data_IF_249516283138
#
_entry.id   IF_249516283138
#
_cell.length_a   1.000
_cell.length_b   1.000
_cell.length_c   1.000
_cell.angle_alpha   90.00
_cell.angle_beta   90.00
_cell.angle_gamma   90.00
#
_symmetry.space_group_name_H-M   'P 1'
#
loop_
_entity.id
_entity.type
_entity.pdbx_description
1 polymer ?
2 non-polymer ?
3 non-polymer ?
4 non-polymer ?
5 water ?
#
# COMPACT_ATOMS: atom_id res chain seq x y z
N UNK A 1 -2.23 0.01 17.59
CA UNK A 1 -2.99 1.05 18.27
C UNK A 1 -3.00 2.35 17.47
N UNK A 2 -2.91 2.22 16.14
CA UNK A 2 -3.21 3.31 15.27
C UNK A 2 -4.69 3.41 15.01
N UNK A 3 -5.08 4.38 14.18
CA UNK A 3 -6.50 4.46 13.89
C UNK A 3 -6.93 3.32 13.00
N UNK A 4 -8.22 3.01 13.01
CA UNK A 4 -8.79 1.95 12.17
C UNK A 4 -9.98 2.51 11.41
N UNK A 5 -10.26 1.90 10.26
CA UNK A 5 -11.54 2.14 9.61
C UNK A 5 -12.65 1.52 10.45
N UNK A 6 -13.74 2.26 10.65
CA UNK A 6 -14.87 1.70 11.40
C UNK A 6 -15.91 1.12 10.46
N UNK A 7 -15.43 0.33 9.50
CA UNK A 7 -16.28 -0.37 8.55
C UNK A 7 -15.41 -1.42 7.88
N UNK A 8 -16.06 -2.42 7.29
CA UNK A 8 -15.35 -3.51 6.65
C UNK A 8 -15.43 -3.49 5.13
N UNK A 9 -16.10 -2.50 4.54
CA UNK A 9 -16.14 -2.31 3.09
C UNK A 9 -15.41 -1.01 2.78
N UNK A 10 -14.32 -1.10 2.03
CA UNK A 10 -13.41 0.03 1.81
C UNK A 10 -13.18 0.14 0.31
N UNK A 11 -13.31 1.35 -0.23
CA UNK A 11 -13.06 1.56 -1.64
C UNK A 11 -11.70 2.20 -1.88
N UNK A 12 -11.12 1.92 -3.04
CA UNK A 12 -9.90 2.59 -3.48
C UNK A 12 -10.08 3.12 -4.90
N UNK A 13 -9.27 4.12 -5.24
CA UNK A 13 -9.27 4.71 -6.57
C UNK A 13 -7.84 5.03 -6.95
N UNK A 14 -7.46 4.69 -8.18
CA UNK A 14 -6.12 5.00 -8.70
C UNK A 14 -6.19 6.37 -9.35
N UNK A 15 -5.59 7.37 -8.70
CA UNK A 15 -5.70 8.75 -9.16
C UNK A 15 -4.96 8.97 -10.47
N UNK A 16 -3.84 8.29 -10.65
CA UNK A 16 -2.99 8.48 -11.81
C UNK A 16 -2.04 7.29 -11.89
N UNK A 17 -1.39 7.14 -13.03
CA UNK A 17 -0.60 5.95 -13.37
C UNK A 17 0.84 6.34 -13.69
N UNK A 18 1.79 5.60 -13.09
CA UNK A 18 3.19 5.77 -13.44
C UNK A 18 3.41 5.41 -14.91
N UNK A 19 4.23 6.16 -15.64
CA UNK A 19 4.61 5.74 -17.00
C UNK A 19 5.59 4.57 -17.01
N UNK A 20 6.11 4.16 -15.84
CA UNK A 20 7.12 3.11 -15.81
C UNK A 20 6.55 1.75 -16.21
N UNK A 21 5.24 1.56 -16.03
CA UNK A 21 4.56 0.29 -16.24
C UNK A 21 3.32 0.56 -17.07
N UNK A 22 2.75 -0.48 -17.64
CA UNK A 22 1.48 -0.22 -18.34
C UNK A 22 0.31 -0.24 -17.35
N UNK A 23 -0.80 0.30 -17.79
CA UNK A 23 -1.94 0.51 -16.90
C UNK A 23 -2.48 -0.79 -16.33
N UNK A 24 -2.50 -1.83 -17.17
CA UNK A 24 -3.02 -3.13 -16.77
C UNK A 24 -2.19 -3.74 -15.64
N UNK A 25 -0.88 -3.53 -15.69
CA UNK A 25 0.02 -4.05 -14.67
C UNK A 25 -0.04 -3.24 -13.37
N UNK A 26 -0.24 -1.92 -13.46
CA UNK A 26 -0.49 -1.15 -12.25
C UNK A 26 -1.76 -1.62 -11.56
N UNK A 27 -2.85 -1.74 -12.32
CA UNK A 27 -4.12 -2.24 -11.76
C UNK A 27 -3.93 -3.59 -11.06
N UNK A 28 -3.20 -4.49 -11.70
CA UNK A 28 -3.01 -5.84 -11.15
C UNK A 28 -2.21 -5.81 -9.86
N UNK A 29 -1.11 -5.03 -9.85
CA UNK A 29 -0.28 -4.97 -8.64
C UNK A 29 -1.07 -4.44 -7.46
N UNK A 30 -1.87 -3.39 -7.69
CA UNK A 30 -2.66 -2.80 -6.60
C UNK A 30 -3.75 -3.76 -6.14
N UNK A 31 -4.47 -4.39 -7.08
CA UNK A 31 -5.52 -5.34 -6.70
C UNK A 31 -4.96 -6.50 -5.89
N UNK A 32 -3.84 -7.07 -6.34
CA UNK A 32 -3.23 -8.17 -5.60
C UNK A 32 -2.73 -7.73 -4.23
N UNK A 33 -2.23 -6.49 -4.11
CA UNK A 33 -1.77 -6.01 -2.81
C UNK A 33 -2.91 -5.87 -1.82
N UNK A 34 -4.07 -5.39 -2.27
CA UNK A 34 -5.24 -5.37 -1.39
C UNK A 34 -5.66 -6.78 -0.99
N UNK A 35 -5.56 -7.72 -1.93
CA UNK A 35 -6.00 -9.09 -1.67
C UNK A 35 -5.17 -9.74 -0.57
N UNK A 36 -3.89 -9.39 -0.46
CA UNK A 36 -3.04 -9.91 0.61
C UNK A 36 -3.69 -9.65 1.98
N UNK A 37 -4.22 -8.43 2.16
CA UNK A 37 -4.80 -8.05 3.45
C UNK A 37 -6.22 -8.55 3.62
N UNK A 38 -7.02 -8.57 2.54
CA UNK A 38 -8.36 -9.11 2.67
C UNK A 38 -8.35 -10.60 2.99
N UNK A 39 -7.28 -11.31 2.58
CA UNK A 39 -7.20 -12.75 2.83
C UNK A 39 -7.14 -13.12 4.30
N UNK A 40 -6.78 -12.19 5.18
CA UNK A 40 -6.59 -12.52 6.60
C UNK A 40 -7.43 -11.65 7.53
N UNK A 41 -8.40 -10.91 6.98
CA UNK A 41 -9.26 -10.01 7.77
C UNK A 41 -10.70 -10.11 7.27
N UNK A 42 -11.66 -9.45 7.93
CA UNK A 42 -12.99 -9.32 7.34
C UNK A 42 -13.10 -8.24 6.27
N UNK A 43 -12.01 -7.55 5.92
CA UNK A 43 -12.09 -6.39 5.04
C UNK A 43 -12.28 -6.79 3.58
N UNK A 44 -13.10 -6.02 2.88
CA UNK A 44 -13.28 -6.17 1.44
C UNK A 44 -12.99 -4.84 0.76
N UNK A 45 -12.34 -4.91 -0.40
CA UNK A 45 -11.89 -3.74 -1.15
C UNK A 45 -12.46 -3.77 -2.56
N UNK A 46 -13.04 -2.66 -2.99
CA UNK A 46 -13.52 -2.50 -4.36
C UNK A 46 -12.91 -1.25 -4.98
N UNK A 47 -12.51 -1.38 -6.25
CA UNK A 47 -11.96 -0.28 -7.03
C UNK A 47 -13.09 0.54 -7.64
N UNK A 48 -13.01 1.86 -7.49
CA UNK A 48 -13.95 2.77 -8.14
C UNK A 48 -13.17 3.81 -8.93
N UNK A 49 -13.84 4.40 -9.92
CA UNK A 49 -13.19 5.34 -10.84
C UNK A 49 -13.68 6.77 -10.68
N UNK A 50 -14.75 6.98 -9.93
CA UNK A 50 -15.28 8.30 -9.61
C UNK A 50 -15.71 8.26 -8.15
N UNK A 51 -16.39 9.31 -7.69
CA UNK A 51 -16.97 9.26 -6.37
C UNK A 51 -15.96 9.50 -5.26
N UNK A 52 -16.26 8.95 -4.09
CA UNK A 52 -15.53 9.27 -2.88
C UNK A 52 -14.89 7.98 -2.35
N UNK A 53 -13.70 7.67 -2.86
CA UNK A 53 -12.99 6.49 -2.41
C UNK A 53 -12.33 6.74 -1.06
N UNK A 54 -12.16 5.66 -0.29
CA UNK A 54 -11.47 5.78 0.99
C UNK A 54 -9.97 5.94 0.80
N UNK A 55 -9.36 5.09 -0.04
CA UNK A 55 -7.91 5.06 -0.24
C UNK A 55 -7.62 5.51 -1.67
N UNK A 56 -7.01 6.70 -1.80
CA UNK A 56 -6.57 7.18 -3.10
C UNK A 56 -5.12 6.75 -3.31
N UNK A 57 -4.83 6.14 -4.46
CA UNK A 57 -3.49 5.72 -4.85
C UNK A 57 -2.94 6.75 -5.82
N UNK A 58 -1.77 7.31 -5.50
CA UNK A 58 -1.20 8.47 -6.20
C UNK A 58 0.27 8.20 -6.48
N UNK A 59 0.72 8.54 -7.69
CA UNK A 59 2.13 8.64 -8.02
C UNK A 59 2.48 10.12 -8.15
N UNK A 60 3.50 10.57 -7.41
CA UNK A 60 3.86 11.99 -7.43
C UNK A 60 5.34 12.16 -7.15
N UNK A 61 5.81 13.40 -7.32
CA UNK A 61 7.24 13.72 -7.32
C UNK A 61 7.56 14.80 -6.29
N UNK A 62 8.70 14.64 -5.60
CA UNK A 62 9.22 15.71 -4.76
C UNK A 62 8.20 16.26 -3.78
N UNK A 63 8.13 17.59 -3.71
CA UNK A 63 7.11 18.27 -2.90
C UNK A 63 5.79 18.22 -3.66
N UNK A 64 4.81 17.50 -3.10
CA UNK A 64 3.60 17.15 -3.84
C UNK A 64 2.33 17.46 -3.05
N UNK A 65 2.37 18.48 -2.20
CA UNK A 65 1.18 19.04 -1.61
C UNK A 65 0.85 18.57 -0.21
N UNK A 66 1.72 17.75 0.38
CA UNK A 66 1.55 17.38 1.78
C UNK A 66 2.85 17.65 2.55
N UNK A 67 2.91 17.26 3.81
CA UNK A 67 4.09 17.60 4.60
C UNK A 67 5.16 16.52 4.52
N UNK A 68 5.09 15.65 3.53
CA UNK A 68 6.00 14.51 3.41
C UNK A 68 6.60 14.48 2.00
N UNK A 69 7.45 15.46 1.72
CA UNK A 69 8.07 15.54 0.40
C UNK A 69 8.94 14.34 0.10
N UNK A 70 8.96 13.94 -1.16
CA UNK A 70 9.84 12.87 -1.64
C UNK A 70 11.24 13.44 -1.94
N UNK A 71 12.17 12.53 -2.26
CA UNK A 71 13.60 12.84 -2.21
C UNK A 71 14.33 12.47 -3.50
N UNK A 72 13.62 12.34 -4.62
CA UNK A 72 14.25 11.87 -5.85
C UNK A 72 14.49 10.38 -5.81
N UNK A 73 15.30 9.90 -6.77
CA UNK A 73 15.52 8.46 -6.89
C UNK A 73 16.27 7.93 -5.68
N UNK A 74 15.77 6.85 -5.11
CA UNK A 74 16.37 6.27 -3.92
C UNK A 74 15.69 6.76 -2.65
N UNK A 75 16.22 6.32 -1.51
CA UNK A 75 15.71 6.79 -0.24
C UNK A 75 14.25 6.41 -0.03
N UNK A 76 13.41 7.41 0.25
CA UNK A 76 11.97 7.19 0.41
C UNK A 76 11.38 6.65 -0.89
N UNK A 77 10.64 5.56 -0.79
CA UNK A 77 9.96 4.99 -1.95
C UNK A 77 8.48 5.39 -2.03
N UNK A 78 7.83 5.57 -0.88
CA UNK A 78 6.39 5.79 -0.81
C UNK A 78 6.08 6.18 0.62
N UNK A 79 4.85 6.65 0.83
CA UNK A 79 4.34 6.86 2.17
C UNK A 79 2.83 6.80 2.13
N UNK A 80 2.21 6.60 3.29
CA UNK A 80 0.76 6.46 3.32
C UNK A 80 0.21 7.01 4.63
N UNK A 81 -1.01 7.52 4.58
CA UNK A 81 -1.69 8.05 5.77
C UNK A 81 -2.56 6.99 6.40
N UNK A 82 -2.63 6.99 7.73
CA UNK A 82 -3.51 6.09 8.45
C UNK A 82 -4.97 6.42 8.22
N UNK A 83 -5.85 5.51 8.64
CA UNK A 83 -7.29 5.67 8.40
C UNK A 83 -7.82 7.01 8.88
N UNK A 84 -8.71 7.59 8.08
CA UNK A 84 -9.33 8.87 8.37
C UNK A 84 -9.95 9.42 7.11
N UNK A 85 -10.68 10.52 7.28
CA UNK A 85 -11.33 11.17 6.14
C UNK A 85 -10.32 11.93 5.29
N UNK A 86 -10.73 12.24 4.07
CA UNK A 86 -9.91 13.05 3.17
C UNK A 86 -8.60 12.36 2.84
N UNK A 87 -7.48 13.01 3.14
CA UNK A 87 -6.18 12.45 2.81
C UNK A 87 -5.90 11.19 3.63
N UNK A 88 -6.64 10.98 4.73
CA UNK A 88 -6.52 9.76 5.49
C UNK A 88 -6.66 8.53 4.61
N UNK A 89 -5.83 7.51 4.86
CA UNK A 89 -5.83 6.30 4.07
C UNK A 89 -5.06 6.37 2.77
N UNK A 90 -4.74 7.56 2.26
CA UNK A 90 -4.19 7.66 0.91
C UNK A 90 -2.73 7.17 0.85
N UNK A 91 -2.36 6.57 -0.27
CA UNK A 91 -1.04 5.97 -0.47
C UNK A 91 -0.35 6.67 -1.64
N UNK A 92 0.83 7.22 -1.40
CA UNK A 92 1.58 8.02 -2.37
C UNK A 92 2.89 7.32 -2.69
N UNK A 93 3.19 7.21 -3.99
CA UNK A 93 4.37 6.50 -4.48
C UNK A 93 5.27 7.50 -5.21
N UNK A 94 6.57 7.44 -4.92
CA UNK A 94 7.53 8.41 -5.44
C UNK A 94 7.81 8.10 -6.92
N UNK A 95 7.37 8.98 -7.82
CA UNK A 95 7.56 8.74 -9.24
C UNK A 95 9.04 8.78 -9.65
N UNK A 96 9.91 9.34 -8.82
CA UNK A 96 11.32 9.29 -9.15
C UNK A 96 11.93 7.91 -8.99
N UNK A 97 11.19 6.95 -8.42
CA UNK A 97 11.58 5.55 -8.50
C UNK A 97 11.17 4.96 -9.83
N UNK A 98 11.75 3.81 -10.16
CA UNK A 98 11.39 3.05 -11.36
C UNK A 98 10.56 1.84 -10.92
N UNK A 99 9.24 1.95 -11.10
CA UNK A 99 8.30 0.94 -10.63
C UNK A 99 8.23 -0.22 -11.61
N UNK A 100 8.25 -1.45 -11.08
CA UNK A 100 8.28 -2.63 -11.95
C UNK A 100 7.36 -3.73 -11.43
N UNK A 101 7.14 -4.72 -12.29
CA UNK A 101 6.44 -5.96 -11.98
C UNK A 101 7.38 -7.04 -11.47
N UNK A 102 8.67 -6.76 -11.33
CA UNK A 102 9.68 -7.81 -11.21
C UNK A 102 10.73 -7.36 -10.19
N UNK A 103 11.93 -7.93 -10.30
CA UNK A 103 12.98 -7.73 -9.32
C UNK A 103 13.80 -6.47 -9.59
N UNK A 104 13.76 -5.95 -10.80
CA UNK A 104 14.45 -4.72 -11.09
C UNK A 104 13.71 -3.52 -10.55
N UNK A 105 14.42 -2.39 -10.45
CA UNK A 105 13.79 -1.19 -9.94
C UNK A 105 13.19 -1.42 -8.57
N UNK A 106 12.00 -0.84 -8.36
CA UNK A 106 11.25 -1.01 -7.12
C UNK A 106 9.95 -1.72 -7.46
N UNK A 107 9.70 -2.87 -6.84
CA UNK A 107 8.52 -3.68 -7.16
C UNK A 107 7.28 -3.00 -6.60
N UNK A 108 6.34 -2.66 -7.49
CA UNK A 108 5.15 -1.94 -7.05
C UNK A 108 4.29 -2.75 -6.08
N UNK A 109 4.08 -4.03 -6.39
CA UNK A 109 3.24 -4.88 -5.54
C UNK A 109 3.74 -4.91 -4.09
N UNK A 110 5.04 -5.17 -3.89
CA UNK A 110 5.57 -5.28 -2.54
C UNK A 110 5.45 -3.94 -1.81
N UNK A 111 5.78 -2.84 -2.48
CA UNK A 111 5.66 -1.53 -1.87
C UNK A 111 4.21 -1.22 -1.51
N UNK A 112 3.28 -1.58 -2.40
CA UNK A 112 1.86 -1.35 -2.14
C UNK A 112 1.34 -2.18 -0.98
N UNK A 113 1.81 -3.43 -0.82
CA UNK A 113 1.41 -4.21 0.35
C UNK A 113 1.80 -3.47 1.62
N UNK A 114 3.04 -2.98 1.66
CA UNK A 114 3.52 -2.24 2.83
C UNK A 114 2.68 -0.98 3.06
N UNK A 115 2.48 -0.19 2.01
CA UNK A 115 1.75 1.07 2.17
C UNK A 115 0.29 0.83 2.55
N UNK A 116 -0.36 -0.16 1.94
CA UNK A 116 -1.74 -0.47 2.32
C UNK A 116 -1.81 -0.90 3.79
N UNK A 117 -0.78 -1.60 4.29
CA UNK A 117 -0.72 -1.86 5.73
C UNK A 117 -0.86 -0.59 6.55
N UNK A 118 -0.12 0.46 6.18
CA UNK A 118 -0.27 1.75 6.84
C UNK A 118 -1.67 2.34 6.62
N UNK A 119 -2.20 2.24 5.41
CA UNK A 119 -3.54 2.75 5.13
C UNK A 119 -4.61 2.08 5.98
N UNK A 120 -4.35 0.88 6.48
CA UNK A 120 -5.27 0.16 7.34
C UNK A 120 -4.97 0.37 8.83
N UNK A 121 -3.86 1.04 9.16
CA UNK A 121 -3.56 1.38 10.54
C UNK A 121 -2.35 0.72 11.14
N UNK A 122 -1.61 -0.11 10.40
CA UNK A 122 -0.44 -0.77 10.93
C UNK A 122 0.76 0.17 11.03
N UNK A 123 1.59 -0.07 12.05
CA UNK A 123 2.91 0.51 12.15
C UNK A 123 3.98 -0.46 11.68
N UNK A 124 5.22 -0.20 12.10
CA UNK A 124 6.34 -0.98 11.61
C UNK A 124 6.62 -2.20 12.49
N UNK A 125 7.22 -3.21 11.86
CA UNK A 125 7.59 -4.46 12.51
C UNK A 125 9.09 -4.50 12.73
N UNK A 126 9.51 -5.21 13.79
CA UNK A 126 10.91 -5.53 14.01
C UNK A 126 11.30 -6.86 13.40
N UNK A 127 10.36 -7.61 12.85
CA UNK A 127 10.65 -8.90 12.21
C UNK A 127 11.23 -8.64 10.82
N UNK A 128 12.46 -9.06 10.54
CA UNK A 128 13.04 -8.79 9.21
C UNK A 128 12.35 -9.49 8.07
N UNK A 129 11.50 -10.47 8.35
CA UNK A 129 10.73 -11.14 7.30
C UNK A 129 9.32 -10.59 7.16
N UNK A 130 8.98 -9.54 7.90
CA UNK A 130 7.66 -8.93 7.82
C UNK A 130 7.59 -7.88 6.73
N UNK A 131 6.47 -7.84 6.01
CA UNK A 131 6.28 -6.80 5.00
C UNK A 131 6.24 -5.41 5.62
N UNK A 132 5.89 -5.31 6.91
CA UNK A 132 5.89 -4.02 7.60
C UNK A 132 7.24 -3.65 8.21
N UNK A 133 8.31 -4.39 7.90
CA UNK A 133 9.65 -3.93 8.25
C UNK A 133 9.91 -2.61 7.52
N UNK A 134 10.69 -1.69 8.12
CA UNK A 134 10.77 -0.32 7.57
C UNK A 134 11.45 -0.22 6.21
N UNK A 135 12.37 -1.13 5.87
CA UNK A 135 13.16 -1.02 4.67
C UNK A 135 12.76 -2.09 3.64
N UNK A 136 12.75 -1.66 2.38
CA UNK A 136 12.35 -2.52 1.27
C UNK A 136 13.37 -3.63 1.01
N UNK A 137 12.84 -4.80 0.67
CA UNK A 137 13.64 -5.90 0.14
C UNK A 137 12.79 -6.58 -0.92
N UNK A 138 13.43 -7.03 -2.00
CA UNK A 138 12.72 -7.81 -3.00
C UNK A 138 12.66 -9.27 -2.58
N UNK A 139 11.49 -9.86 -2.67
CA UNK A 139 11.30 -11.30 -2.54
C UNK A 139 10.45 -11.75 -3.71
N UNK A 140 10.69 -12.99 -4.15
CA UNK A 140 9.92 -13.61 -5.22
C UNK A 140 8.44 -13.36 -4.97
N UNK A 141 7.78 -12.55 -5.79
CA UNK A 141 6.39 -12.19 -5.56
C UNK A 141 5.46 -13.34 -5.93
N UNK A 142 6.03 -14.36 -6.56
CA UNK A 142 5.17 -15.50 -6.83
C UNK A 142 4.94 -16.33 -5.58
N UNK A 143 5.90 -16.30 -4.67
CA UNK A 143 5.82 -17.06 -3.42
C UNK A 143 5.70 -16.14 -2.21
N UNK A 144 5.42 -14.86 -2.41
CA UNK A 144 5.34 -13.92 -1.30
C UNK A 144 4.28 -14.37 -0.30
N UNK A 145 4.57 -14.20 0.98
CA UNK A 145 3.54 -14.40 1.99
C UNK A 145 3.80 -13.47 3.17
N UNK A 146 2.71 -12.96 3.73
CA UNK A 146 2.79 -12.17 4.95
C UNK A 146 3.46 -12.99 6.04
N UNK A 147 4.25 -12.33 6.87
CA UNK A 147 4.80 -13.01 8.03
C UNK A 147 3.72 -13.18 9.09
N UNK A 148 3.98 -14.11 10.02
CA UNK A 148 3.06 -14.28 11.15
C UNK A 148 2.90 -12.99 11.95
N UNK A 149 3.93 -12.13 11.99
CA UNK A 149 3.81 -10.87 12.70
C UNK A 149 2.85 -9.92 11.99
N UNK A 150 2.89 -9.89 10.65
CA UNK A 150 1.96 -9.06 9.89
C UNK A 150 0.52 -9.49 10.13
N UNK A 151 0.27 -10.81 10.11
CA UNK A 151 -1.08 -11.33 10.30
C UNK A 151 -1.56 -11.04 11.71
N UNK A 152 -0.68 -11.22 12.70
CA UNK A 152 -1.01 -10.81 14.07
C UNK A 152 -1.40 -9.34 14.13
N UNK A 153 -0.58 -8.47 13.54
CA UNK A 153 -0.86 -7.05 13.62
C UNK A 153 -2.21 -6.68 13.02
N UNK A 154 -2.50 -7.18 11.82
CA UNK A 154 -3.75 -6.77 11.16
C UNK A 154 -4.96 -7.45 11.79
N UNK A 155 -4.82 -8.69 12.28
CA UNK A 155 -5.93 -9.32 12.97
C UNK A 155 -6.22 -8.67 14.32
N UNK A 156 -5.25 -7.95 14.89
CA UNK A 156 -5.51 -7.22 16.13
C UNK A 156 -6.29 -5.94 15.88
N UNK A 157 -6.26 -5.42 14.66
CA UNK A 157 -7.00 -4.20 14.33
C UNK A 157 -8.40 -4.49 13.79
N UNK A 158 -8.61 -5.62 13.11
CA UNK A 158 -9.89 -5.93 12.46
C UNK A 158 -10.32 -7.35 12.74
N UNK A 159 -11.60 -7.53 13.05
CA UNK A 159 -12.14 -8.85 13.33
C UNK A 159 -12.11 -9.21 14.80
X LIG B 1 6.31 2.00 6.54
X LIG C 1 2.41 12.39 -0.08
X LIG D 1 -8.69 9.02 1.81
X LIG E 1 9.21 6.57 -12.42
X LIG F 1 12.78 8.48 -3.42
X LIG G 1 18.15 4.18 -2.06
X LIG G 1 17.63 3.15 -2.47
X LIG G 1 18.05 2.52 -3.53
X LIG G 1 16.45 2.59 -1.74
X LIG G 1 16.69 2.69 -0.23
X LIG G 1 15.77 1.91 0.67
X LIG G 1 16.60 1.53 1.87
X LIG G 1 16.90 2.51 2.70
X LIG G 1 17.00 0.38 2.03
X LIG G 1 14.60 2.71 0.99
X LIG G 1 13.69 2.34 1.87
X LIG G 1 13.62 1.20 2.34
X LIG G 1 12.70 3.40 2.28
X LIG G 1 13.32 4.50 3.17
X LIG G 1 13.78 3.98 4.53
X LIG G 1 14.31 5.09 5.42
X LIG G 1 15.15 5.97 4.95
X LIG G 1 13.91 5.13 6.61
X LIG G 1 11.51 2.81 2.85
X LIG G 1 10.32 3.18 2.39
X LIG G 1 10.21 3.89 1.41
X LIG G 1 9.11 2.72 3.14
X LIG G 1 8.39 3.95 3.68
X LIG G 1 7.28 3.61 4.64
X LIG G 1 6.08 3.68 4.24
X LIG G 1 7.56 3.24 5.80
X LIG G 1 8.21 1.97 2.16
X LIG G 1 8.40 0.49 1.94
X LIG G 1 8.79 -0.57 2.65
X LIG G 1 8.04 0.08 0.69
X LIG G 1 8.24 -1.32 0.63
X LIG G 1 8.68 -1.67 1.81
X LIG G 1 8.98 -3.12 2.08
X LIG G 1 8.76 -4.07 1.09
X LIG G 1 9.00 -5.41 1.34
X LIG G 1 9.40 -3.53 3.34
X LIG G 1 9.65 -4.87 3.58
X LIG G 1 9.44 -5.82 2.59
X LIG G 1 9.71 -7.25 2.88
X LIG G 1 8.80 -8.23 2.51
X LIG G 1 10.86 -7.62 3.56
X LIG G 1 11.12 -8.95 3.84
X LIG G 1 10.22 -9.92 3.47
X LIG G 1 9.07 -9.55 2.81
X LIG G 1 7.94 -10.77 2.34
#
# INVERSE_FOLDING_TARGET
MGPVWRKHYITYRINNYTPDMNREDVDYAIRKAFQVWSNVTPLKFSKINTGMADILVVFARGAHGDDHAFDGKGGILAHAFGPGSGIGGDAHFDEDEFWTTHSGGTNLFLTAVHEIGHSLGLGHSSDPKAVMFPTYAYVDINTFRLSADDIRGIQSLYG
ZN ZN
ZN ZN
CA CA
CA CA
CA CA
55L O43 C42 O44 C41 C40 C29 C37 N39 O38 N28 C27 O36 C26 C31 C32 C33 O35 O34 N25 C20 O30 C19 C21 C22 O24 O23 C71 C9 C8 O10 N11 C7 C6 C1 C2 C5 C4 C3 C12 C17 C13 C14 C15 C16 CL
#
